data_IF_533847171908
#
_entry.id   IF_533847171908
#
_cell.length_a   1.000
_cell.length_b   1.000
_cell.length_c   1.000
_cell.angle_alpha   90.00
_cell.angle_beta   90.00
_cell.angle_gamma   90.00
#
_symmetry.space_group_name_H-M   'P 1'
#
loop_
_entity.id
_entity.type
_entity.pdbx_description
1 polymer ?
#
# COMPACT_ATOMS: atom_id res chain seq x y z
N UNK A 1 9.59 -25.04 1.98
CA UNK A 1 10.42 -23.89 0.90
C UNK A 1 9.82 -22.52 1.72
N UNK A 2 10.03 -21.58 2.53
CA UNK A 2 9.74 -20.28 2.17
C UNK A 2 10.04 -19.57 1.09
N UNK A 3 9.18 -19.73 0.48
CA UNK A 3 9.09 -18.52 -0.73
C UNK A 3 9.30 -16.83 -0.79
N UNK A 4 10.28 -16.41 -0.48
CA UNK A 4 9.94 -15.00 -0.19
C UNK A 4 9.00 -14.28 -0.69
N UNK A 5 7.69 -14.03 0.29
CA UNK A 5 6.64 -12.85 -0.45
C UNK A 5 7.03 -11.88 -0.78
N UNK A 6 6.84 -11.78 -2.02
CA UNK A 6 6.58 -11.05 -2.95
C UNK A 6 6.49 -9.40 -2.75
N UNK A 7 6.87 -8.45 -2.80
CA UNK A 7 6.58 -7.17 -2.54
C UNK A 7 5.23 -6.87 -3.69
N UNK A 8 4.29 -6.08 -3.27
CA UNK A 8 3.25 -5.87 -4.15
C UNK A 8 3.80 -4.68 -5.83
N UNK A 9 3.22 -4.75 -6.43
CA UNK A 9 3.77 -3.87 -7.64
C UNK A 9 3.69 -2.30 -6.96
N UNK A 10 4.87 -1.81 -7.56
CA UNK A 10 4.98 -0.27 -7.14
C UNK A 10 4.25 0.22 -7.83
N UNK A 11 3.49 0.49 -9.07
CA UNK A 11 2.46 0.86 -9.65
C UNK A 11 1.75 0.49 -9.19
N UNK A 12 0.74 -0.18 -8.28
CA UNK A 12 -0.27 -0.36 -7.59
C UNK A 12 -0.49 0.56 -7.16
N UNK A 13 -2.14 0.99 -7.30
CA UNK A 13 -3.12 1.35 -6.58
C UNK A 13 -3.53 1.64 -4.86
N UNK A 14 -3.43 2.41 -3.89
CA UNK A 14 -4.01 1.72 -2.38
C UNK A 14 -5.31 1.29 -2.36
N UNK A 15 -6.38 1.83 -3.34
CA UNK A 15 -7.54 1.10 -3.51
C UNK A 15 -7.26 -0.17 -4.09
N UNK A 16 -6.87 -0.49 -5.06
CA UNK A 16 -6.61 -1.76 -5.97
C UNK A 16 -5.21 -2.98 -4.33
N UNK A 17 -4.46 -2.02 -3.88
CA UNK A 17 -3.83 -3.01 -2.57
C UNK A 17 -4.97 -3.45 -1.48
N UNK A 18 -5.46 -2.68 -1.17
CA UNK A 18 -6.83 -2.53 -0.18
C UNK A 18 -7.68 -4.00 -0.64
N UNK A 19 -8.37 -3.81 -1.91
CA UNK A 19 -9.05 -4.68 -2.57
C UNK A 19 -8.54 -6.06 -2.40
N UNK A 20 -7.34 -6.15 -2.92
CA UNK A 20 -6.24 -6.94 -3.42
C UNK A 20 -6.36 -7.94 -1.94
N UNK A 21 -5.86 -7.33 -0.30
CA UNK A 21 -5.73 -7.81 0.78
C UNK A 21 -6.70 -7.62 1.82
N UNK A 22 -7.96 -8.01 1.04
CA UNK A 22 -9.34 -7.50 2.08
C UNK A 22 -9.30 -6.60 2.90
N UNK A 23 -8.77 -5.62 3.03
CA UNK A 23 -8.48 -4.65 3.96
C UNK A 23 -9.47 -3.52 3.87
N UNK A 24 -10.03 -2.80 4.87
CA UNK A 24 -11.79 -2.19 4.65
C UNK A 24 -10.90 -0.77 3.88
N UNK A 25 -11.59 -0.22 3.21
CA UNK A 25 -11.20 1.06 2.41
C UNK A 25 -10.51 2.05 3.24
N UNK A 26 -9.64 2.58 3.38
CA UNK A 26 -9.13 3.72 3.73
C UNK A 26 -7.77 3.49 4.87
N UNK A 27 -7.79 1.94 5.13
CA UNK A 27 -7.00 1.33 6.13
C UNK A 27 -5.21 2.26 5.64
N UNK A 28 -4.90 2.43 4.46
CA UNK A 28 -3.58 2.97 4.20
C UNK A 28 -3.55 4.51 4.59
N UNK A 29 -2.79 4.83 5.12
CA UNK A 29 -2.75 6.49 5.89
C UNK A 29 -1.51 6.71 5.50
N UNK A 30 -1.37 8.40 5.39
CA UNK A 30 -0.14 9.03 4.94
C UNK A 30 0.88 9.14 6.55
N UNK A 31 1.70 9.63 6.09
CA UNK A 31 2.61 10.25 7.13
C UNK A 31 1.83 10.79 8.64
N UNK A 32 0.97 11.99 8.35
CA UNK A 32 0.06 12.66 8.60
C UNK A 32 -0.97 12.50 8.95
N UNK A 33 -1.27 10.89 9.10
CA UNK A 33 -2.74 10.10 9.90
C UNK A 33 -3.61 10.33 8.78
N UNK A 34 -3.74 11.58 7.83
CA UNK A 34 -5.09 11.57 6.92
C UNK A 34 -5.00 9.97 6.21
N UNK A 35 -6.03 9.52 5.49
CA UNK A 35 -6.56 8.51 4.75
C UNK A 35 -5.51 8.95 3.55
N UNK A 36 -5.33 7.48 2.95
CA UNK A 36 -3.95 7.92 1.85
C UNK A 36 -5.07 8.21 0.45
N UNK A 37 -5.20 8.93 -0.11
CA UNK A 37 -5.82 8.79 -1.51
C UNK A 37 -5.68 7.56 -2.26
N UNK A 38 -7.26 7.18 -2.73
CA UNK A 38 -7.70 5.77 -3.42
C UNK A 38 -6.30 5.92 -4.77
N UNK A 39 -5.96 6.82 -5.40
CA UNK A 39 -5.16 6.92 -6.97
C UNK A 39 -4.04 7.25 -6.42
N UNK A 40 -3.41 7.21 -5.38
CA UNK A 40 -1.99 6.94 -5.02
C UNK A 40 -1.36 5.93 -5.23
N UNK A 41 0.10 6.03 -5.62
CA UNK A 41 0.68 4.45 -5.99
C UNK A 41 1.48 4.63 -4.83
N UNK A 42 1.47 3.15 -4.49
CA UNK A 42 2.42 2.43 -3.69
C UNK A 42 3.63 2.82 -3.22
N UNK A 43 4.56 3.24 -4.02
CA UNK A 43 5.76 4.08 -4.28
C UNK A 43 6.01 4.74 -3.90
N UNK A 44 4.87 5.69 -4.23
CA UNK A 44 4.82 7.27 -3.25
C UNK A 44 5.08 6.80 -1.53
N UNK A 45 3.98 5.95 -1.80
CA UNK A 45 3.75 5.78 0.21
C UNK A 45 4.62 5.11 0.31
N UNK A 46 5.67 4.32 -0.34
CA UNK A 46 6.60 3.05 0.39
C UNK A 46 7.75 4.31 0.58
N UNK A 47 8.21 5.42 0.05
CA UNK A 47 9.01 6.71 0.06
C UNK A 47 8.78 7.09 1.38
N UNK A 48 7.53 7.42 1.40
CA UNK A 48 6.77 8.63 2.79
C UNK A 48 6.89 7.81 3.86
N UNK A 49 6.42 6.93 3.99
CA UNK A 49 6.34 6.24 5.30
C UNK A 49 7.12 4.56 5.52
N UNK A 50 7.86 4.62 4.27
CA UNK A 50 9.11 3.68 4.82
C UNK A 50 8.29 2.35 4.61
N UNK A 51 7.32 2.13 4.79
CA UNK A 51 6.73 0.66 4.94
C UNK A 51 6.32 -0.20 3.59
N UNK A 52 7.05 -1.67 3.96
CA UNK A 52 6.87 -1.87 2.92
C UNK A 52 5.96 -3.12 2.55
N UNK A 53 4.94 -2.72 1.69
CA UNK A 53 3.35 -3.10 1.50
C UNK A 53 3.78 -4.59 0.63
N UNK A 54 3.68 -5.47 1.46
CA UNK A 54 4.01 -6.83 0.55
C UNK A 54 2.70 -7.82 0.55
#
# INVERSE_FOLDING_TARGET
MFSKVRKTRSDCTVDTYEKKHDLPTGTIRNTDGRKARKDKKLATLRKETGKDFR
#
